data_IF_402959651698
#
_entry.id   IF_402959651698
#
_cell.length_a   1.000
_cell.length_b   1.000
_cell.length_c   1.000
_cell.angle_alpha   90.00
_cell.angle_beta   90.00
_cell.angle_gamma   90.00
#
_symmetry.space_group_name_H-M   'P 1'
#
loop_
_entity.id
_entity.type
_entity.pdbx_description
1 polymer ?
#
# COMPACT_ATOMS: atom_id res chain seq x y z
N UNK A 1 -9.29 -3.18 -9.31
CA UNK A 1 -10.81 -2.44 -9.35
C UNK A 1 -11.03 -1.64 -10.72
N UNK A 2 -10.36 -1.01 -10.82
CA UNK A 2 -10.44 0.34 -12.02
C UNK A 2 -10.88 -0.50 -13.11
N UNK A 3 -10.20 -1.84 -13.74
CA UNK A 3 -10.21 -2.46 -14.74
C UNK A 3 -12.01 -3.30 -14.88
N UNK A 4 -12.27 -3.69 -13.78
CA UNK A 4 -13.60 -4.43 -13.15
C UNK A 4 -14.67 -3.72 -13.74
N UNK A 5 -14.29 -2.39 -12.63
CA UNK A 5 -15.09 -1.61 -12.86
C UNK A 5 -15.58 -0.77 -14.58
N UNK A 6 -14.63 -0.98 -15.13
CA UNK A 6 -14.53 0.10 -16.34
C UNK A 6 -15.26 -1.00 -16.70
N UNK A 7 -14.77 -2.57 -17.36
CA UNK A 7 -15.18 -3.53 -17.77
C UNK A 7 -16.75 -3.58 -17.77
N UNK A 8 -17.43 -3.90 -16.09
CA UNK A 8 -18.71 -3.73 -15.89
C UNK A 8 -20.01 -2.04 -16.57
N UNK A 9 -19.16 -1.33 -16.74
CA UNK A 9 -19.28 -0.13 -17.04
C UNK A 9 -19.97 -0.17 -18.70
N UNK A 10 -19.05 -0.47 -18.92
CA UNK A 10 -18.99 -0.62 -20.65
C UNK A 10 -19.91 -2.00 -20.75
N UNK A 11 -20.18 -2.84 -20.09
CA UNK A 11 -20.94 -3.70 -20.53
C UNK A 11 -22.51 -3.38 -19.81
N UNK A 12 -22.84 -2.82 -18.95
CA UNK A 12 -24.13 -2.04 -19.36
C UNK A 12 -24.78 -1.22 -19.98
N UNK A 13 -23.84 -0.44 -19.99
CA UNK A 13 -23.40 0.48 -21.54
C UNK A 13 -24.28 0.04 -22.97
N UNK A 14 -23.24 -1.10 -23.22
CA UNK A 14 -24.20 -1.80 -24.45
C UNK A 14 -24.99 -2.62 -23.96
N UNK A 15 -25.41 -2.87 -23.00
CA UNK A 15 -26.66 -3.77 -22.97
C UNK A 15 -27.87 -2.60 -22.89
N UNK A 16 -27.68 -1.50 -22.00
CA UNK A 16 -28.66 -0.69 -22.81
C UNK A 16 -28.84 -0.42 -23.98
N UNK A 17 -27.76 0.03 -24.73
CA UNK A 17 -27.70 0.54 -26.30
C UNK A 17 -28.78 -1.01 -26.89
N UNK A 18 -28.39 -2.20 -26.74
CA UNK A 18 -28.84 -3.29 -27.63
C UNK A 18 -30.45 -3.73 -26.60
N UNK A 19 -30.40 -3.33 -25.66
CA UNK A 19 -32.01 -3.52 -25.33
C UNK A 19 -33.41 -2.48 -26.38
N UNK A 20 -32.45 -0.94 -25.83
CA UNK A 20 -33.13 -0.11 -26.57
C UNK A 20 -33.17 -0.24 -28.22
N UNK A 21 -32.43 -0.73 -28.89
CA UNK A 21 -32.00 -0.61 -30.26
C UNK A 21 -32.26 -2.19 -30.68
N UNK A 22 -32.19 -2.85 -30.41
CA UNK A 22 -32.70 -4.58 -30.74
C UNK A 22 -33.80 -4.88 -30.19
N UNK A 23 -34.16 -5.38 -28.41
CA UNK A 23 -34.70 -5.55 -27.88
C UNK A 23 -36.57 -4.78 -28.18
N UNK A 24 -36.31 -3.68 -28.07
CA UNK A 24 -37.80 -2.77 -28.33
C UNK A 24 -38.34 -3.17 -29.70
N UNK A 25 -37.94 -3.14 -31.15
CA UNK A 25 -38.51 -3.38 -32.41
C UNK A 25 -38.52 -4.54 -32.58
N UNK A 26 -37.52 -5.60 -31.53
CA UNK A 26 -37.82 -7.20 -31.57
C UNK A 26 -39.29 -7.49 -31.04
N UNK A 27 -39.46 -6.50 -29.97
CA UNK A 27 -40.86 -7.24 -29.23
C UNK A 27 -41.91 -6.42 -29.96
N UNK A 28 -41.75 -5.04 -30.51
CA UNK A 28 -42.89 -4.76 -31.63
C UNK A 28 -42.88 -5.88 -32.63
N UNK A 29 -42.53 -6.02 -33.30
CA UNK A 29 -42.30 -7.39 -34.18
C UNK A 29 -43.28 -8.67 -33.85
N UNK A 30 -42.44 -8.87 -32.46
CA UNK A 30 -42.93 -9.97 -31.93
C UNK A 30 -44.98 -9.94 -31.44
N UNK A 31 -44.90 -8.64 -30.72
CA UNK A 31 -46.47 -8.00 -30.72
C UNK A 31 -47.51 -8.74 -31.99
N UNK A 32 -47.93 -9.50 -31.63
CA UNK A 32 -49.59 -9.43 -32.61
C UNK A 32 -50.09 -8.23 -32.33
N UNK A 33 -50.69 -7.84 -33.59
CA UNK A 33 -51.55 -6.04 -33.72
C UNK A 33 -53.14 -6.17 -33.21
N UNK A 34 -53.31 -7.74 -32.77
CA UNK A 34 -54.61 -8.33 -31.68
C UNK A 34 -54.97 -8.17 -30.78
N UNK A 35 -53.29 -7.59 -29.48
CA UNK A 35 -53.17 -7.26 -28.47
C UNK A 35 -52.68 -6.37 -27.76
N UNK A 36 -52.11 -5.60 -28.87
CA UNK A 36 -52.09 -4.38 -28.16
C UNK A 36 -53.22 -3.05 -27.55
N UNK A 37 -53.30 -3.73 -25.98
CA UNK A 37 -54.04 -2.63 -25.36
C UNK A 37 -53.32 -1.80 -25.04
N UNK A 38 -53.26 -0.52 -25.62
CA UNK A 38 -52.79 0.58 -24.79
C UNK A 38 -52.99 0.41 -23.02
N UNK A 39 -51.85 0.45 -22.21
CA UNK A 39 -51.61 0.56 -20.65
C UNK A 39 -53.15 1.02 -20.51
N UNK A 40 -54.71 0.46 -20.20
CA UNK A 40 -55.66 1.25 -19.66
C UNK A 40 -55.23 1.00 -18.04
N UNK A 41 -55.57 2.00 -17.87
CA UNK A 41 -55.63 1.80 -16.12
C UNK A 41 -56.36 1.02 -15.58
N UNK A 42 -56.20 0.11 -15.64
CA UNK A 42 -56.53 -1.49 -15.19
C UNK A 42 -56.96 -1.33 -13.68
N UNK A 43 -58.29 -0.37 -13.37
CA UNK A 43 -58.82 -0.43 -12.10
C UNK A 43 -58.13 -1.26 -11.12
N UNK A 44 -57.16 -1.46 -10.28
CA UNK A 44 -57.11 -2.42 -9.94
C UNK A 44 -58.01 -2.92 -8.59
N UNK A 45 -58.15 -4.32 -9.15
CA UNK A 45 -59.68 -5.15 -8.80
C UNK A 45 -59.02 -5.49 -6.87
N UNK A 46 -60.13 -4.84 -6.26
CA UNK A 46 -59.87 -4.54 -5.09
C UNK A 46 -59.24 -5.70 -3.62
N UNK A 47 -58.52 -6.99 -4.18
CA UNK A 47 -57.73 -7.70 -4.15
C UNK A 47 -56.26 -7.98 -4.45
N UNK A 48 -56.00 -6.93 -5.13
CA UNK A 48 -54.55 -6.74 -5.83
C UNK A 48 -53.58 -6.95 -4.19
N UNK A 49 -52.64 -7.84 -4.01
CA UNK A 49 -51.97 -7.92 -3.09
C UNK A 49 -50.72 -6.53 -3.10
N UNK A 50 -50.49 -5.84 -4.18
CA UNK A 50 -49.91 -5.26 -4.16
C UNK A 50 -50.86 -3.85 -3.93
N UNK A 51 -51.64 -3.88 -4.31
CA UNK A 51 -52.80 -2.54 -3.59
C UNK A 51 -52.86 -1.90 -2.20
N UNK A 52 -52.08 -3.59 -1.10
CA UNK A 52 -52.52 -3.55 0.03
C UNK A 52 -51.20 -3.60 0.67
N UNK A 53 -50.24 -4.19 -0.33
CA UNK A 53 -48.78 -3.65 0.16
C UNK A 53 -48.31 -2.04 0.24
N UNK A 54 -48.83 -1.76 -0.94
CA UNK A 54 -48.54 -0.05 -1.35
C UNK A 54 -49.38 0.87 0.15
N UNK A 55 -50.65 0.90 0.45
CA UNK A 55 -51.52 1.39 1.00
C UNK A 55 -50.72 0.92 2.62
N UNK A 56 -50.22 0.02 2.88
CA UNK A 56 -49.45 -0.57 4.09
C UNK A 56 -48.29 0.40 4.22
N UNK A 57 -47.14 0.41 3.20
CA UNK A 57 -46.19 1.72 2.94
C UNK A 57 -46.40 3.11 2.64
N UNK A 58 -47.74 3.44 2.54
CA UNK A 58 -48.05 4.24 2.38
C UNK A 58 -48.66 5.38 3.28
N UNK A 59 -49.06 4.11 4.52
CA UNK A 59 -49.41 4.64 5.38
C UNK A 59 -48.63 5.29 6.76
N UNK A 60 -48.93 6.14 7.61
CA UNK A 60 -48.30 6.66 8.18
C UNK A 60 -47.60 5.76 9.79
N UNK A 61 -48.37 5.10 10.31
CA UNK A 61 -47.62 3.61 10.87
C UNK A 61 -46.85 2.63 10.12
N UNK A 62 -46.92 2.20 8.65
CA UNK A 62 -46.20 1.71 8.01
C UNK A 62 -44.72 1.99 7.78
N UNK A 63 -44.88 3.76 7.34
CA UNK A 63 -43.75 4.46 6.95
C UNK A 63 -43.08 4.83 8.31
N UNK A 64 -43.54 4.95 9.77
CA UNK A 64 -42.70 4.92 10.88
C UNK A 64 -41.79 3.08 11.54
N UNK A 65 -42.68 2.30 10.82
CA UNK A 65 -42.22 1.00 10.88
C UNK A 65 -41.06 0.60 10.14
N UNK A 66 -41.41 0.86 8.67
CA UNK A 66 -39.90 0.89 7.62
C UNK A 66 -39.03 1.53 8.12
N UNK A 67 -38.98 2.78 7.88
CA UNK A 67 -38.19 3.73 8.89
C UNK A 67 -37.23 2.99 9.96
N UNK A 68 -37.74 2.73 11.30
CA UNK A 68 -36.93 1.78 11.77
C UNK A 68 -36.22 0.47 11.42
N UNK A 69 -37.45 0.24 10.42
CA UNK A 69 -36.41 -1.28 10.29
C UNK A 69 -35.36 -1.09 9.46
N UNK A 70 -35.24 0.17 8.84
CA UNK A 70 -34.35 0.77 7.69
C UNK A 70 -33.18 0.75 8.67
N UNK A 71 -33.25 2.22 9.54
CA UNK A 71 -32.34 1.95 10.92
C UNK A 71 -31.98 1.23 11.21
N UNK A 72 -31.96 0.08 11.87
CA UNK A 72 -31.62 -1.09 12.47
C UNK A 72 -30.89 -1.64 11.36
N UNK A 73 -31.31 -2.03 10.01
CA UNK A 73 -30.29 -2.75 9.32
C UNK A 73 -29.18 -2.16 8.76
N UNK A 74 -29.44 -0.48 8.90
CA UNK A 74 -28.27 0.21 8.47
C UNK A 74 -26.97 0.12 9.60
N UNK A 75 -27.77 0.62 10.70
CA UNK A 75 -27.04 0.28 12.11
C UNK A 75 -26.34 -0.85 12.50
N UNK A 76 -27.05 -2.01 11.89
CA UNK A 76 -25.93 -3.46 12.12
C UNK A 76 -25.13 -3.62 10.87
N UNK A 77 -25.52 -2.90 10.10
CA UNK A 77 -24.55 -3.03 9.05
C UNK A 77 -23.58 -2.60 8.93
N UNK A 78 -23.50 -1.24 9.40
CA UNK A 78 -22.70 0.11 9.55
C UNK A 78 -21.32 -0.86 10.67
N UNK A 79 -22.11 -1.06 11.99
CA UNK A 79 -21.30 -2.19 12.74
C UNK A 79 -20.46 -3.19 12.28
N UNK A 80 -21.05 -4.34 11.33
CA UNK A 80 -20.83 -5.13 10.85
C UNK A 80 -19.56 -4.62 9.64
N UNK A 81 -19.70 -3.09 9.16
CA UNK A 81 -18.27 -2.97 8.24
C UNK A 81 -17.02 -2.97 9.46
N UNK A 82 -17.59 -1.61 10.28
CA UNK A 82 -16.59 -1.19 11.47
C UNK A 82 -15.82 -2.53 11.88
N UNK A 83 -16.69 -3.24 12.31
CA UNK A 83 -15.48 -5.18 12.86
C UNK A 83 -15.05 -5.69 11.73
N UNK A 84 -15.06 -5.37 10.55
CA UNK A 84 -14.19 -6.21 9.07
C UNK A 84 -12.34 -5.69 9.57
N UNK A 85 -11.97 -6.86 9.43
CA UNK A 85 -10.76 -6.74 9.38
C UNK A 85 -10.22 -6.21 7.89
N UNK A 86 -9.83 -5.47 7.54
CA UNK A 86 -9.61 -4.99 6.12
C UNK A 86 -7.53 -5.97 5.86
N UNK A 87 -8.08 -7.40 5.92
CA UNK A 87 -6.53 -8.24 5.85
C UNK A 87 -6.97 -8.95 4.69
N UNK A 88 -5.87 -9.10 3.67
CA UNK A 88 -6.20 -10.00 2.57
C UNK A 88 -5.00 -11.32 3.14
N UNK A 89 -5.89 -12.23 3.62
CA UNK A 89 -4.89 -13.54 3.89
C UNK A 89 -4.57 -14.40 2.11
N UNK A 90 -3.66 -13.80 2.55
CA UNK A 90 -3.02 -14.83 1.23
C UNK A 90 -3.30 -16.21 0.89
N UNK A 91 -3.68 -16.91 1.95
CA UNK A 91 -4.07 -18.33 1.67
C UNK A 91 -5.23 -18.52 1.18
N UNK A 92 -6.17 -17.69 1.29
CA UNK A 92 -7.50 -17.22 0.39
C UNK A 92 -7.63 -17.29 -0.74
N UNK A 93 -6.16 -16.99 -1.30
CA UNK A 93 -6.45 -16.55 -3.04
C UNK A 93 -5.97 -18.53 -3.64
N UNK A 94 -5.87 -19.13 -3.22
CA UNK A 94 -5.61 -20.81 -3.73
C UNK A 94 -6.81 -21.54 -3.28
N UNK A 95 -7.01 -22.28 -3.86
CA UNK A 95 -8.09 -23.12 -3.42
C UNK A 95 -7.93 -23.86 -2.28
N UNK A 96 -9.14 -23.75 -1.17
CA UNK A 96 -9.06 -24.70 -0.16
C UNK A 96 -7.99 -26.06 -0.03
N UNK A 97 -7.88 -26.58 -1.19
CA UNK A 97 -7.39 -28.06 -1.45
C UNK A 97 -5.86 -27.99 -1.78
N UNK A 98 -5.97 -26.84 -2.21
CA UNK A 98 -3.98 -26.86 -2.83
C UNK A 98 -3.08 -27.31 -1.76
N UNK A 99 -2.12 -27.95 -1.99
CA UNK A 99 -1.04 -28.46 -1.21
C UNK A 99 -0.36 -27.27 -1.25
N UNK A 100 -0.31 -26.00 -1.58
CA UNK A 100 0.23 -24.37 -1.55
C UNK A 100 -0.35 -24.00 -0.30
N UNK A 101 -1.48 -24.27 0.14
CA UNK A 101 -2.37 -23.71 1.30
C UNK A 101 -1.45 -24.29 2.52
N UNK A 102 -1.39 -25.59 2.57
CA UNK A 102 -0.78 -26.74 3.56
C UNK A 102 0.76 -26.06 4.01
N UNK A 103 1.47 -25.63 2.90
CA UNK A 103 3.05 -24.96 2.83
C UNK A 103 2.85 -23.69 3.62
N UNK A 104 2.22 -23.10 3.35
CA UNK A 104 1.84 -21.28 3.53
C UNK A 104 0.81 -21.32 4.96
N UNK A 105 0.63 -22.19 5.49
CA UNK A 105 -0.02 -22.27 6.70
C UNK A 105 1.05 -22.79 7.83
N UNK A 106 1.87 -23.53 7.40
CA UNK A 106 2.84 -24.41 7.80
C UNK A 106 4.10 -23.28 7.65
N UNK A 107 4.28 -22.34 6.97
CA UNK A 107 5.48 -21.20 7.41
C UNK A 107 4.94 -20.13 7.77
N UNK A 108 3.51 -19.76 7.77
CA UNK A 108 2.74 -18.71 8.58
C UNK A 108 3.23 -18.24 9.99
N UNK A 109 3.75 -19.41 11.37
CA UNK A 109 4.57 -19.01 12.28
C UNK A 109 5.49 -18.19 11.67
N UNK A 110 6.44 -18.71 11.43
CA UNK A 110 7.52 -18.41 10.70
C UNK A 110 7.98 -16.79 10.09
N UNK A 111 6.86 -16.95 9.53
CA UNK A 111 6.55 -15.26 8.89
C UNK A 111 5.94 -14.42 10.06
N UNK A 112 5.21 -14.48 11.00
CA UNK A 112 4.39 -13.74 12.18
C UNK A 112 5.79 -13.53 13.14
N UNK A 113 7.01 -14.47 12.96
CA UNK A 113 8.04 -14.47 13.58
C UNK A 113 9.47 -13.37 13.40
N UNK A 114 9.60 -13.43 11.90
CA UNK A 114 10.96 -13.56 11.96
C UNK A 114 10.82 -12.92 10.04
N UNK A 115 9.80 -11.99 10.39
CA UNK A 115 9.79 -11.38 8.83
C UNK A 115 10.64 -10.10 9.13
N UNK A 116 11.80 -10.19 7.34
CA UNK A 116 12.73 -9.51 7.73
C UNK A 116 12.48 -8.08 7.16
N UNK A 117 12.81 -6.87 7.55
CA UNK A 117 12.87 -5.20 7.35
C UNK A 117 14.03 -4.95 6.70
N UNK A 118 13.46 -4.68 5.15
CA UNK A 118 14.85 -3.95 4.43
C UNK A 118 14.76 -2.58 4.26
N UNK A 119 15.68 -2.25 4.95
CA UNK A 119 15.73 -0.47 4.89
C UNK A 119 16.56 0.20 4.17
N UNK A 120 16.11 1.21 3.24
CA UNK A 120 16.98 1.69 1.95
C UNK A 120 17.12 2.71 2.16
N UNK A 121 18.52 3.25 2.64
CA UNK A 121 18.79 4.56 2.68
C UNK A 121 19.31 5.45 1.33
N UNK A 122 18.19 6.69 0.95
CA UNK A 122 18.72 6.97 -0.40
C UNK A 122 19.98 7.63 -0.27
N UNK A 123 20.41 8.42 0.29
CA UNK A 123 21.65 9.45 0.50
C UNK A 123 22.15 8.47 1.67
N UNK A 124 23.55 7.49 1.35
CA UNK A 124 24.44 7.33 2.65
C UNK A 124 24.85 8.50 3.26
N UNK A 125 25.44 8.29 4.81
CA UNK A 125 26.09 9.67 5.24
C UNK A 125 27.17 9.12 4.73
N UNK A 126 28.47 10.50 5.17
CA UNK A 126 29.83 10.67 4.93
C UNK A 126 29.96 9.90 6.05
N UNK A 127 31.17 8.77 5.59
CA UNK A 127 31.97 7.89 7.23
C UNK A 127 32.75 9.11 7.43
N UNK A 128 33.05 9.82 6.92
CA UNK A 128 34.75 10.59 7.26
C UNK A 128 33.88 11.90 7.99
N UNK A 129 32.86 12.23 8.18
CA UNK A 129 32.31 13.29 9.09
C UNK A 129 31.67 12.43 10.50
N UNK A 130 32.24 13.17 11.65
CA UNK A 130 31.67 12.35 12.75
C UNK A 130 30.00 12.33 13.02
N UNK A 131 30.03 14.02 12.66
CA UNK A 131 28.37 14.30 13.05
C UNK A 131 27.61 13.41 12.49
N UNK A 132 27.88 13.38 10.79
CA UNK A 132 27.02 12.15 9.93
C UNK A 132 26.70 10.76 10.21
N UNK A 133 28.11 10.56 10.63
CA UNK A 133 27.97 9.37 11.36
C UNK A 133 27.53 9.17 12.41
N UNK A 134 27.45 9.66 13.12
CA UNK A 134 26.36 9.96 14.45
C UNK A 134 24.75 9.57 14.49
N UNK A 135 24.96 10.58 13.48
CA UNK A 135 23.14 10.50 12.79
C UNK A 135 22.53 9.28 12.47
N UNK A 136 22.91 9.03 11.28
CA UNK A 136 23.30 7.16 11.01
C UNK A 136 22.91 6.43 12.18
N UNK A 137 24.02 6.15 13.05
CA UNK A 137 23.98 5.37 14.45
C UNK A 137 22.87 5.68 14.84
N UNK A 138 22.12 6.84 15.24
CA UNK A 138 21.31 7.42 15.99
C UNK A 138 20.28 7.12 15.57
N UNK A 139 19.77 6.75 14.24
CA UNK A 139 18.42 6.60 13.66
C UNK A 139 18.30 4.75 13.42
N UNK A 140 19.74 4.21 13.26
CA UNK A 140 19.84 3.22 13.63
C UNK A 140 19.29 2.52 14.81
N UNK A 141 19.61 3.45 16.00
CA UNK A 141 19.45 2.76 16.94
C UNK A 141 17.78 3.01 17.42
N UNK A 142 17.46 3.97 16.93
CA UNK A 142 15.58 4.25 16.98
C UNK A 142 15.00 3.05 16.78
N UNK A 143 15.20 2.83 15.16
CA UNK A 143 14.93 1.25 14.88
C UNK A 143 15.16 0.52 15.34
N UNK A 144 16.05 0.26 15.88
CA UNK A 144 16.17 -1.53 16.59
C UNK A 144 15.64 -1.14 18.54
N UNK A 145 15.00 0.09 18.66
CA UNK A 145 14.38 0.50 20.01
C UNK A 145 12.94 0.29 19.83
N UNK A 146 12.40 -0.01 18.42
CA UNK A 146 11.08 0.55 18.20
C UNK A 146 10.11 -1.44 19.07
N UNK A 147 9.35 -0.95 19.17
CA UNK A 147 8.70 -2.71 19.80
C UNK A 147 8.16 -3.18 18.90
N UNK A 148 8.84 -4.29 19.24
CA UNK A 148 8.45 -5.68 18.15
C UNK A 148 9.76 -5.78 17.32
N UNK A 149 11.47 -5.14 17.23
CA UNK A 149 12.13 -5.10 16.98
C UNK A 149 13.04 -6.31 17.96
N UNK A 150 14.42 -7.55 16.90
CA UNK A 150 14.78 -7.67 17.66
C UNK A 150 16.22 -7.33 18.32
N UNK A 151 16.68 -6.13 18.12
CA UNK A 151 17.31 -5.24 18.50
C UNK A 151 18.60 -5.56 17.94
N UNK A 152 19.58 -5.03 18.38
CA UNK A 152 20.83 -4.82 17.56
C UNK A 152 21.72 -6.25 17.45
N UNK A 153 21.56 -7.44 18.16
CA UNK A 153 21.92 -8.55 18.08
C UNK A 153 21.38 -9.46 16.69
N UNK A 154 20.21 -8.77 16.29
CA UNK A 154 19.71 -9.63 14.82
C UNK A 154 19.76 -8.27 13.69
N UNK A 155 20.41 -7.15 13.34
CA UNK A 155 20.63 -5.91 12.53
C UNK A 155 21.39 -6.64 12.08
N UNK A 156 21.51 -7.22 10.32
CA UNK A 156 22.15 -7.07 9.83
C UNK A 156 23.04 -5.56 8.98
N UNK A 157 23.79 -4.67 9.19
CA UNK A 157 24.50 -3.32 9.47
C UNK A 157 25.71 -4.00 8.90
N UNK A 158 25.79 -3.83 7.30
CA UNK A 158 27.31 -3.73 6.82
C UNK A 158 28.20 -3.25 7.26
N UNK A 159 27.87 -1.37 7.72
CA UNK A 159 28.68 -0.81 8.37
C UNK A 159 30.04 -1.18 9.54
N UNK A 160 29.13 -1.80 10.36
CA UNK A 160 29.74 -2.51 11.46
C UNK A 160 30.14 -3.66 11.50
N UNK A 161 30.37 -4.24 10.40
CA UNK A 161 30.95 -5.29 9.92
C UNK A 161 32.71 -4.49 9.52
N UNK A 162 32.02 -3.63 8.27
CA UNK A 162 33.68 -3.00 8.59
C UNK A 162 33.85 -2.16 8.99
N UNK A 163 33.51 -1.60 9.88
CA UNK A 163 34.11 -0.91 11.14
C UNK A 163 35.20 -1.87 11.68
N UNK A 164 35.21 -2.93 11.77
CA UNK A 164 35.49 -4.24 12.74
C UNK A 164 36.63 -4.33 12.30
N UNK A 165 37.08 -4.59 10.54
CA UNK A 165 37.52 -4.95 9.65
C UNK A 165 38.23 -4.14 9.93
N UNK A 166 38.17 -3.22 9.50
CA UNK A 166 39.04 -1.49 9.19
C UNK A 166 40.13 -1.73 11.13
N UNK A 167 39.28 -1.79 11.99
CA UNK A 167 39.79 -1.74 13.16
C UNK A 167 41.23 -3.04 13.52
N UNK A 168 40.39 -4.17 13.10
CA UNK A 168 41.59 -5.22 13.12
C UNK A 168 42.67 -5.07 12.57
N UNK A 169 42.35 -4.51 11.19
CA UNK A 169 43.61 -4.21 9.88
C UNK A 169 44.62 -3.74 10.75
N UNK A 170 44.00 -2.28 11.58
CA UNK A 170 44.83 -1.41 11.33
C UNK A 170 45.87 -1.83 12.44
N UNK A 171 45.38 -2.47 13.80
CA UNK A 171 45.72 -3.16 14.96
C UNK A 171 46.84 -4.52 14.80
N UNK A 172 46.12 -5.15 13.74
CA UNK A 172 47.62 -5.94 12.99
C UNK A 172 48.54 -5.16 12.32
N UNK A 173 48.24 -4.38 11.51
CA UNK A 173 49.54 -3.54 11.01
C UNK A 173 50.26 -2.71 12.38
N UNK A 174 50.00 -2.25 13.38
CA UNK A 174 50.54 -1.78 14.11
C UNK A 174 51.47 -2.72 14.97
N UNK A 175 50.86 -3.82 15.37
CA UNK A 175 51.43 -5.02 15.97
C UNK A 175 52.49 -5.34 15.05
N UNK A 176 52.41 -5.62 13.41
CA UNK A 176 53.69 -5.81 12.79
C UNK A 176 54.52 -4.88 12.89
N UNK A 177 54.19 -3.14 12.74
CA UNK A 177 55.43 -2.38 12.98
C UNK A 177 55.63 -2.05 14.28
N UNK A 178 55.76 -2.82 15.46
CA UNK A 178 56.07 -2.68 16.72
C UNK A 178 57.07 -4.10 17.41
N UNK A 179 56.85 -5.35 16.12
CA UNK A 179 57.63 -6.16 15.86
C UNK A 179 58.75 -6.25 15.47
N UNK A 180 58.59 -5.42 14.01
CA UNK A 180 60.42 -4.93 13.59
C UNK A 180 60.75 -3.65 13.60
N UNK A 181 61.92 -3.62 13.34
CA UNK A 181 62.31 -2.38 13.44
C UNK A 181 62.61 -1.49 11.88
N UNK A 182 62.34 -0.06 11.48
CA UNK A 182 61.43 0.75 11.25
C UNK A 182 61.79 0.77 9.78
N UNK A 183 60.14 1.09 8.95
CA UNK A 183 60.36 1.29 7.65
C UNK A 183 59.62 2.96 7.63
N UNK A 184 60.58 3.56 6.69
CA UNK A 184 60.60 4.92 6.73
C UNK A 184 59.16 5.65 6.30
N UNK A 185 58.73 6.26 6.97
CA UNK A 185 58.02 7.30 7.03
C UNK A 185 57.59 7.59 5.39
N UNK A 186 55.96 7.54 5.11
CA UNK A 186 55.68 8.20 3.74
C UNK A 186 54.40 9.21 4.56
N UNK A 187 54.62 10.23 4.71
CA UNK A 187 54.12 11.63 4.73
C UNK A 187 53.68 11.85 4.00
N UNK A 188 52.24 12.14 3.10
CA UNK A 188 51.79 12.88 2.24
C UNK A 188 52.06 14.42 2.44
N UNK A 189 53.01 15.25 2.25
CA UNK A 189 53.05 16.29 2.23
C UNK A 189 52.23 17.34 1.40
N UNK A 190 51.39 17.76 1.71
CA UNK A 190 51.07 19.23 0.73
C UNK A 190 51.38 20.83 0.46
N UNK A 191 52.13 20.73 -0.37
CA UNK A 191 51.79 21.90 -1.08
C UNK A 191 52.24 22.04 -2.53
N UNK A 192 51.28 22.32 -3.16
CA UNK A 192 51.36 23.65 -3.84
C UNK A 192 52.43 24.45 -4.41
N UNK A 193 53.20 23.96 -6.25
CA UNK A 193 53.64 25.31 -6.99
C UNK A 193 52.39 24.93 -8.25
N UNK A 194 52.51 26.00 -9.04
CA UNK A 194 51.78 26.96 -9.66
C UNK A 194 51.97 26.65 -11.36
N UNK A 195 51.17 26.22 -12.14
CA UNK A 195 50.83 27.07 -13.17
C UNK A 195 52.03 26.83 -14.70
N UNK A 196 51.72 25.64 -15.64
CA UNK A 196 51.83 26.17 -16.51
C UNK A 196 50.53 25.68 -17.83
N UNK A 197 50.33 26.86 -18.46
CA UNK A 197 49.06 27.26 -19.22
C UNK A 197 49.04 26.49 -20.59
N UNK A 198 48.18 25.14 -21.11
CA UNK A 198 47.78 25.46 -22.18
C UNK A 198 48.01 25.18 -23.90
N UNK A 199 47.11 24.76 -24.77
CA UNK A 199 45.43 24.68 -25.06
C UNK A 199 45.40 23.30 -25.75
N UNK A 200 44.06 23.62 -25.92
CA UNK A 200 42.55 22.79 -26.79
C UNK A 200 42.72 21.33 -26.86
N UNK A 201 41.25 21.18 -26.69
CA UNK A 201 40.34 21.33 -27.41
C UNK A 201 39.31 20.48 -26.70
N UNK A 202 37.82 21.04 -26.65
CA UNK A 202 36.30 20.61 -26.59
C UNK A 202 35.64 19.23 -27.18
N UNK A 203 34.85 19.18 -26.88
CA UNK A 203 33.48 19.02 -25.90
C UNK A 203 32.54 18.08 -26.02
N UNK A 204 31.79 17.46 -24.99
CA UNK A 204 30.38 16.77 -24.89
C UNK A 204 29.78 16.01 -24.26
N UNK A 205 29.36 16.89 -23.08
CA UNK A 205 28.04 17.27 -23.16
C UNK A 205 26.67 15.68 -22.98
N UNK A 206 26.08 15.12 -21.71
CA UNK A 206 24.70 15.11 -21.42
C UNK A 206 24.39 13.83 -22.02
N UNK A 207 23.20 13.01 -21.41
CA UNK A 207 22.30 12.68 -20.10
C UNK A 207 21.90 11.42 -20.08
N UNK A 208 21.13 10.72 -19.36
CA UNK A 208 19.37 10.59 -19.46
C UNK A 208 19.53 9.44 -18.05
N UNK A 209 19.12 9.93 -16.99
CA UNK A 209 17.89 9.06 -16.61
C UNK A 209 16.24 9.30 -17.01
N UNK A 210 15.64 8.30 -17.20
CA UNK A 210 14.71 8.03 -15.79
C UNK A 210 13.97 6.86 -15.05
N UNK A 211 13.83 6.39 -13.98
CA UNK A 211 12.16 6.68 -13.48
C UNK A 211 11.76 4.80 -14.01
N UNK A 212 11.28 4.38 -12.59
CA UNK A 212 10.02 4.37 -11.82
C UNK A 212 10.23 4.28 -10.54
N UNK A 213 10.20 4.93 -9.08
CA UNK A 213 10.14 4.58 -7.53
C UNK A 213 8.26 4.58 -7.63
N UNK A 214 7.74 3.99 -6.77
CA UNK A 214 6.14 3.81 -6.10
C UNK A 214 6.75 3.22 -4.84
N UNK A 215 7.17 4.70 -3.54
CA UNK A 215 6.62 4.22 -2.19
C UNK A 215 5.48 5.06 -1.96
N UNK A 216 4.43 4.89 -1.37
CA UNK A 216 2.83 4.84 -0.89
C UNK A 216 3.40 5.12 0.75
N UNK A 217 4.06 6.02 1.25
CA UNK A 217 3.57 6.28 2.35
C UNK A 217 2.32 7.72 2.54
N UNK A 218 1.23 7.49 3.58
CA UNK A 218 0.74 9.03 3.63
C UNK A 218 0.70 8.57 5.07
N UNK A 219 1.15 9.55 5.66
CA UNK A 219 0.76 10.30 7.24
C UNK A 219 0.14 11.35 7.44
N UNK A 220 -0.81 11.76 7.73
CA UNK A 220 -1.55 13.19 9.05
C UNK A 220 -1.70 14.02 7.83
N UNK A 221 -3.22 14.66 8.70
CA UNK A 221 -3.50 15.42 9.45
C UNK A 221 -5.09 16.11 9.90
N UNK A 222 -5.00 15.89 11.30
CA UNK A 222 -5.04 16.76 12.54
C UNK A 222 -5.81 18.03 11.74
N UNK A 223 -7.69 18.19 12.91
CA UNK A 223 -7.04 18.98 14.09
C UNK A 223 -9.06 18.25 14.69
N UNK A 224 -9.49 18.34 15.89
CA UNK A 224 -9.43 19.79 16.92
C UNK A 224 -9.74 19.13 18.12
N UNK A 225 -8.71 19.42 19.49
CA UNK A 225 -9.43 19.28 20.67
C UNK A 225 -10.26 20.81 21.05
N UNK A 226 -11.56 20.13 21.63
CA UNK A 226 -11.12 20.90 23.52
C UNK A 226 -11.80 20.05 24.21
N UNK A 227 -11.68 20.62 25.66
CA UNK A 227 -12.44 20.36 26.69
C UNK A 227 -12.23 19.65 28.07
N UNK A 228 -12.13 19.79 28.96
CA UNK A 228 -11.76 18.96 30.45
C UNK A 228 -13.21 18.89 30.72
N UNK A 229 -13.90 18.05 31.60
CA UNK A 229 -14.18 17.64 33.19
C UNK A 229 -14.81 16.55 33.08
N UNK A 230 -14.86 15.90 34.51
CA UNK A 230 -15.33 14.69 35.06
C UNK A 230 -14.93 13.47 35.26
#
# INVERSE_FOLDING_TARGET
>A
MSLFCLATSVALLIDYIVTYTILAPVVYLCSDKKEYQPALPTKPTGNDFLSRYSRLLCSLNGRLLCGVFLITVYSISAVGVYSMKSTFEPAKAFPSDSPLVKSLKRIRPIFNTYFPVNIYVNHPPNISDAEQHAGFYNMVNQLETVEGAYGRNRTMLFLDAYERFDKKVHLSIFMFSHRSIPIAYIRPSGHRHDEVVLPSSRPGIQAQSPQHAVLAGQSGKSTVNPICQG
#
